data_IF_239406031429
#
_entry.id   IF_239406031429
#
_cell.length_a   1.000
_cell.length_b   1.000
_cell.length_c   1.000
_cell.angle_alpha   90.00
_cell.angle_beta   90.00
_cell.angle_gamma   90.00
#
_symmetry.space_group_name_H-M   'P 1'
#
loop_
_entity.id
_entity.type
_entity.pdbx_description
1 polymer ?
#
# COMPACT_ATOMS: atom_id res chain seq x y z
N UNK A 1 40.93 3.63 8.16
CA UNK A 1 39.77 4.61 7.51
C UNK A 1 38.43 3.99 7.25
N UNK A 2 37.74 4.66 8.30
CA UNK A 2 36.74 4.13 8.05
C UNK A 2 35.69 5.09 6.85
N UNK A 3 34.92 4.10 6.26
CA UNK A 3 34.44 5.04 4.86
C UNK A 3 32.59 5.34 5.47
N UNK A 4 32.40 6.56 5.71
CA UNK A 4 31.36 6.83 6.62
C UNK A 4 29.92 7.53 4.97
N UNK A 5 29.52 5.80 4.86
CA UNK A 5 28.49 5.84 3.67
C UNK A 5 27.21 6.60 4.07
N UNK A 6 27.16 7.90 4.18
CA UNK A 6 25.96 8.72 4.84
C UNK A 6 25.46 8.36 3.26
N UNK A 7 24.10 7.72 3.55
CA UNK A 7 23.01 7.26 2.57
C UNK A 7 22.55 8.79 2.99
N UNK A 8 23.24 10.16 2.49
CA UNK A 8 22.00 11.16 2.37
C UNK A 8 20.46 10.61 1.39
N UNK A 9 19.33 10.90 1.99
CA UNK A 9 18.27 11.05 1.28
C UNK A 9 18.70 11.79 0.04
N UNK A 10 18.76 10.95 -1.53
CA UNK A 10 18.94 11.59 -2.38
C UNK A 10 17.79 12.53 -2.58
N UNK A 11 17.40 13.79 -2.29
CA UNK A 11 16.31 14.70 -2.86
C UNK A 11 17.27 14.43 -4.15
N UNK A 12 16.24 13.41 -4.81
CA UNK A 12 16.79 13.96 -6.64
C UNK A 12 16.00 15.31 -6.86
N UNK A 13 16.82 16.23 -7.96
CA UNK A 13 16.20 17.56 -8.41
C UNK A 13 14.73 17.36 -9.10
N UNK A 14 14.68 18.09 -9.02
CA UNK A 14 12.17 18.04 -9.51
C UNK A 14 12.61 17.45 -10.88
N UNK A 15 13.61 17.76 -11.65
CA UNK A 15 13.70 16.74 -12.79
C UNK A 15 13.29 15.42 -12.78
N UNK A 16 14.72 15.00 -11.67
CA UNK A 16 14.24 13.27 -11.93
C UNK A 16 13.03 13.08 -11.07
N UNK A 17 12.78 13.36 -9.99
CA UNK A 17 10.83 12.78 -9.98
C UNK A 17 10.18 12.98 -11.19
N UNK A 18 10.21 14.22 -11.90
CA UNK A 18 9.67 14.63 -13.11
C UNK A 18 9.52 13.44 -14.05
N UNK A 19 11.04 12.90 -14.18
CA UNK A 19 11.32 11.46 -15.01
C UNK A 19 10.78 10.59 -14.59
N UNK A 20 10.71 10.29 -13.09
CA UNK A 20 10.07 8.95 -12.61
C UNK A 20 9.15 8.86 -12.54
N UNK A 21 7.84 9.74 -12.50
CA UNK A 21 6.71 10.29 -12.69
C UNK A 21 5.95 9.88 -14.04
N UNK A 22 6.63 10.79 -15.25
CA UNK A 22 6.60 10.34 -16.50
C UNK A 22 6.62 8.40 -16.76
N UNK A 23 7.89 8.03 -16.57
CA UNK A 23 8.19 6.28 -16.31
C UNK A 23 7.11 5.84 -15.55
N UNK A 24 6.35 5.94 -14.49
CA UNK A 24 5.59 5.57 -13.60
C UNK A 24 3.82 5.56 -15.31
N UNK A 25 3.88 7.12 -15.37
CA UNK A 25 2.33 7.23 -16.58
C UNK A 25 2.61 6.28 -17.49
N UNK A 26 3.91 6.50 -17.75
CA UNK A 26 4.22 5.58 -19.46
C UNK A 26 3.79 4.28 -19.14
N UNK A 27 4.36 3.39 -17.81
CA UNK A 27 4.24 1.99 -17.64
C UNK A 27 2.57 1.86 -17.59
N UNK A 28 1.84 2.62 -16.70
CA UNK A 28 0.35 2.64 -16.25
C UNK A 28 -0.16 2.49 -17.91
N UNK A 29 0.26 3.57 -18.58
CA UNK A 29 -0.72 3.67 -19.92
C UNK A 29 -0.44 2.10 -20.84
N UNK A 30 0.84 1.69 -20.80
CA UNK A 30 1.08 0.27 -21.17
C UNK A 30 0.65 -0.62 -20.75
N UNK A 31 0.21 -0.88 -19.69
CA UNK A 31 -0.30 -1.89 -18.66
C UNK A 31 -2.18 -2.00 -19.32
N UNK A 32 -2.65 -0.85 -19.17
CA UNK A 32 -3.97 -0.49 -19.45
C UNK A 32 -4.19 -0.55 -20.84
N UNK A 33 -3.26 -0.38 -21.79
CA UNK A 33 -3.68 -0.66 -23.25
C UNK A 33 -3.70 -2.11 -23.33
N UNK A 34 -2.71 -2.94 -23.23
CA UNK A 34 -2.76 -4.78 -23.01
C UNK A 34 -3.90 -4.84 -22.17
N UNK A 35 -4.30 -4.50 -20.65
CA UNK A 35 -5.79 -5.04 -20.30
C UNK A 35 -6.60 -4.73 -20.92
N UNK A 36 -6.71 -3.50 -22.40
CA UNK A 36 -8.09 -3.06 -22.81
C UNK A 36 -8.21 -3.90 -23.83
N UNK A 37 -7.26 -4.82 -24.47
CA UNK A 37 -7.07 -5.47 -25.38
C UNK A 37 -8.42 -6.55 -25.43
N UNK A 38 -9.23 -7.10 -24.23
CA UNK A 38 -9.81 -8.22 -24.30
C UNK A 38 -9.22 -9.64 -23.43
N UNK A 39 -8.19 -8.91 -22.49
CA UNK A 39 -7.24 -9.72 -21.78
C UNK A 39 -8.14 -10.61 -20.90
N UNK A 40 -8.16 -11.86 -21.30
CA UNK A 40 -8.67 -13.57 -20.69
C UNK A 40 -7.69 -13.43 -19.51
N UNK A 41 -7.83 -14.45 -18.23
CA UNK A 41 -7.32 -14.70 -17.16
C UNK A 41 -6.08 -14.79 -17.69
N UNK A 42 -5.83 -15.72 -18.32
CA UNK A 42 -4.34 -16.15 -18.81
C UNK A 42 -3.46 -15.60 -19.26
N UNK A 43 -4.03 -14.20 -19.81
CA UNK A 43 -3.26 -12.92 -20.66
C UNK A 43 -3.01 -12.05 -19.12
N UNK A 44 -3.85 -11.52 -18.48
CA UNK A 44 -3.52 -11.01 -16.96
C UNK A 44 -2.27 -11.63 -15.90
N UNK A 45 -2.14 -12.98 -16.31
CA UNK A 45 -1.19 -13.29 -15.38
C UNK A 45 0.62 -13.58 -16.09
N UNK A 46 0.10 -13.28 -17.43
CA UNK A 46 1.71 -13.05 -18.11
C UNK A 46 2.56 -12.55 -18.10
N UNK A 47 3.96 -13.12 -17.94
CA UNK A 47 4.73 -12.27 -17.85
C UNK A 47 5.16 -10.77 -18.24
N UNK A 48 4.28 -10.53 -19.62
CA UNK A 48 5.22 -8.97 -20.37
C UNK A 48 4.05 -8.11 -19.01
N UNK A 49 2.49 -8.35 -18.55
CA UNK A 49 1.88 -7.85 -17.90
C UNK A 49 2.66 -7.83 -15.88
N UNK A 50 2.96 -8.94 -15.77
CA UNK A 50 3.32 -9.21 -14.77
C UNK A 50 4.80 -8.09 -14.74
N UNK A 51 5.51 -7.81 -15.41
CA UNK A 51 6.86 -7.05 -15.44
C UNK A 51 6.29 -5.82 -15.95
N UNK A 52 5.32 -5.24 -16.45
CA UNK A 52 4.37 -4.03 -16.43
C UNK A 52 3.98 -3.27 -15.01
N UNK A 53 3.95 -4.40 -14.40
CA UNK A 53 2.94 -4.37 -13.03
C UNK A 53 4.24 -3.89 -11.44
N UNK A 54 4.96 -4.71 -12.32
CA UNK A 54 6.22 -4.65 -11.23
C UNK A 54 7.14 -3.29 -11.75
N UNK A 55 7.21 -2.86 -12.89
CA UNK A 55 7.91 -1.83 -13.57
C UNK A 55 7.15 -0.52 -12.89
N UNK A 56 5.70 -0.56 -12.87
CA UNK A 56 5.21 0.54 -12.57
C UNK A 56 5.06 1.17 -10.63
N UNK A 57 5.17 -0.43 -10.12
CA UNK A 57 5.32 -0.48 -8.48
C UNK A 57 6.62 0.23 -8.11
N UNK A 58 7.92 -0.16 -8.80
CA UNK A 58 9.34 0.35 -8.93
C UNK A 58 9.31 1.89 -8.86
N UNK A 59 9.19 2.38 -9.86
CA UNK A 59 8.95 3.64 -10.51
C UNK A 59 7.92 4.42 -9.06
N UNK A 60 6.54 4.03 -9.07
CA UNK A 60 6.25 4.89 -7.27
C UNK A 60 6.96 4.55 -6.71
N UNK A 61 7.33 3.73 -5.99
CA UNK A 61 8.41 3.25 -4.79
C UNK A 61 9.28 4.27 -5.09
N UNK A 62 9.96 4.47 -5.78
CA UNK A 62 10.59 5.05 -5.77
C UNK A 62 10.57 6.90 -5.81
N UNK A 63 9.45 7.25 -6.61
CA UNK A 63 9.11 8.52 -6.34
C UNK A 63 8.52 8.78 -4.62
N UNK A 64 7.65 7.97 -4.35
CA UNK A 64 7.08 7.89 -3.01
C UNK A 64 8.69 8.82 -1.97
N UNK A 65 9.47 7.73 -1.89
CA UNK A 65 10.86 8.90 -1.42
C UNK A 65 11.85 9.71 -1.63
N UNK A 66 11.16 10.31 -3.05
CA UNK A 66 12.67 10.93 -3.71
C UNK A 66 11.63 12.43 -3.49
N UNK A 67 10.30 12.20 -3.85
CA UNK A 67 9.53 13.74 -3.23
C UNK A 67 8.04 13.31 -2.66
N UNK A 68 8.04 12.95 -1.54
CA UNK A 68 6.68 12.85 -1.05
C UNK A 68 5.97 13.95 -0.92
N UNK A 69 6.39 14.95 -0.80
CA UNK A 69 4.84 16.20 -0.79
C UNK A 69 4.78 16.53 -2.09
N UNK A 70 5.39 16.61 -3.08
CA UNK A 70 4.60 16.83 -4.66
C UNK A 70 4.25 16.03 -5.55
N UNK A 71 4.79 14.76 -5.70
CA UNK A 71 4.09 13.42 -5.63
C UNK A 71 3.70 12.06 -5.41
N UNK A 72 4.27 11.88 -3.89
CA UNK A 72 3.98 10.99 -2.89
C UNK A 72 2.76 10.53 -3.11
N UNK A 73 1.56 11.44 -2.78
CA UNK A 73 0.19 10.95 -3.04
C UNK A 73 0.03 10.18 -4.22
N UNK A 74 0.11 10.80 -5.63
CA UNK A 74 -0.02 10.78 -7.05
C UNK A 74 0.58 9.57 -7.22
N UNK A 75 2.00 8.90 -6.63
CA UNK A 75 2.80 7.61 -7.41
C UNK A 75 1.67 6.55 -6.13
N UNK A 76 1.11 6.43 -4.80
CA UNK A 76 0.60 5.97 -4.10
C UNK A 76 -0.40 5.30 -5.05
N UNK A 77 -1.46 6.79 -5.24
CA UNK A 77 -2.39 5.93 -5.91
C UNK A 77 -2.92 5.81 -7.07
N UNK A 78 -1.69 5.91 -8.16
CA UNK A 78 -1.51 5.50 -9.32
C UNK A 78 -1.40 3.70 -9.03
N UNK A 79 0.09 3.67 -7.75
CA UNK A 79 0.18 2.27 -7.70
C UNK A 79 -0.98 1.43 -7.24
N UNK A 80 -1.46 1.69 -6.19
CA UNK A 80 -2.73 1.25 -5.49
C UNK A 80 -3.62 0.70 -6.87
N UNK A 81 -4.09 1.84 -7.32
CA UNK A 81 -5.13 1.77 -8.45
C UNK A 81 -4.96 0.35 -9.33
N UNK A 82 -3.44 0.88 -10.01
CA UNK A 82 -3.19 0.20 -11.44
C UNK A 82 -3.07 -0.98 -11.31
N UNK A 83 -1.67 -1.33 -9.94
CA UNK A 83 -0.79 -2.52 -9.81
C UNK A 83 -2.20 -3.48 -8.96
N UNK A 84 -3.00 -3.23 -8.01
CA UNK A 84 -3.57 -3.96 -6.88
C UNK A 84 -5.28 -4.11 -7.47
N UNK A 85 -6.38 -2.98 -7.15
CA UNK A 85 -7.13 -2.60 -7.18
C UNK A 85 -8.16 -2.62 -8.54
N UNK A 86 -7.64 -2.07 -9.96
CA UNK A 86 -8.07 -2.28 -11.20
C UNK A 86 -7.88 -3.63 -11.79
N UNK A 87 -6.56 -4.72 -10.90
CA UNK A 87 -6.15 -6.10 -11.62
C UNK A 87 -6.98 -6.66 -10.69
N UNK A 88 -7.53 -6.29 -9.53
CA UNK A 88 -8.54 -7.41 -8.85
C UNK A 88 -10.41 -7.67 -9.20
N UNK A 89 -10.28 -6.15 -10.03
CA UNK A 89 -11.65 -6.09 -10.59
C UNK A 89 -11.60 -6.79 -11.78
N UNK A 90 -10.74 -6.69 -12.37
CA UNK A 90 -10.28 -8.18 -13.67
C UNK A 90 -10.46 -9.18 -13.36
N UNK A 91 -9.99 -9.74 -12.25
CA UNK A 91 -10.20 -11.08 -11.99
C UNK A 91 -11.27 -11.72 -11.44
N UNK A 92 -11.75 -10.77 -10.84
CA UNK A 92 -13.62 -10.39 -9.98
C UNK A 92 -14.55 -10.30 -11.04
N UNK A 93 -14.26 -9.90 -12.43
CA UNK A 93 -14.87 -10.02 -13.33
C UNK A 93 -14.97 -11.56 -13.93
N UNK A 94 -14.26 -12.21 -13.87
CA UNK A 94 -13.77 -13.60 -14.51
C UNK A 94 -13.64 -14.33 -13.07
N UNK A 95 -14.37 -14.61 -11.70
CA UNK A 95 -14.26 -15.24 -11.02
C UNK A 95 -14.65 -16.99 -10.84
N UNK A 96 -15.53 -17.06 -11.72
CA UNK A 96 -16.02 -18.38 -12.25
C UNK A 96 -14.43 -19.04 -12.88
N UNK A 97 -14.08 -18.68 -13.81
CA UNK A 97 -12.55 -19.25 -14.22
C UNK A 97 -11.68 -19.64 -13.25
N UNK A 98 -11.38 -18.13 -12.70
CA UNK A 98 -10.66 -17.92 -11.62
C UNK A 98 -10.78 -19.42 -10.88
N UNK A 99 -11.96 -19.55 -9.98
CA UNK A 99 -11.98 -20.70 -9.06
C UNK A 99 -12.29 -22.12 -9.69
N UNK A 100 -12.36 -22.25 -10.77
CA UNK A 100 -12.01 -23.43 -11.61
C UNK A 100 -10.75 -23.68 -11.88
N UNK A 101 -9.62 -22.83 -12.17
CA UNK A 101 -8.25 -23.01 -11.98
C UNK A 101 -7.75 -23.07 -10.97
N UNK A 102 -6.82 -24.06 -10.61
CA UNK A 102 -6.25 -23.83 -9.02
C UNK A 102 -4.82 -23.18 -9.92
N UNK A 103 -4.53 -22.92 -10.79
CA UNK A 103 -3.08 -22.23 -11.25
C UNK A 103 -3.30 -20.89 -11.41
N UNK A 104 -4.65 -20.42 -11.74
CA UNK A 104 -5.01 -18.66 -11.91
C UNK A 104 -5.18 -18.27 -10.20
N UNK A 105 -6.74 -19.13 -9.84
CA UNK A 105 -6.34 -19.26 -8.21
C UNK A 105 -5.37 -19.03 -7.33
N UNK A 106 -4.34 -19.62 -7.43
CA UNK A 106 -2.97 -20.05 -6.59
C UNK A 106 -1.90 -18.30 -7.17
N UNK A 107 -1.75 -18.30 -8.56
CA UNK A 107 -1.33 -17.12 -8.92
C UNK A 107 -2.23 -15.63 -8.75
N UNK A 108 -3.13 -15.48 -8.24
CA UNK A 108 -3.88 -14.48 -7.44
C UNK A 108 -3.60 -14.08 -6.47
N UNK A 109 -3.96 -15.21 -5.77
CA UNK A 109 -3.63 -15.73 -4.01
C UNK A 109 -2.21 -15.02 -3.55
N UNK A 110 -1.20 -15.48 -4.60
CA UNK A 110 0.30 -14.86 -4.35
C UNK A 110 0.28 -13.76 -5.02
N UNK A 111 -0.45 -13.18 -5.93
CA UNK A 111 -0.31 -11.29 -5.81
C UNK A 111 -0.65 -10.86 -5.19
N UNK A 112 -1.46 -10.93 -4.21
CA UNK A 112 -2.32 -10.40 -3.16
C UNK A 112 -1.16 -10.63 -1.70
N UNK A 113 -0.91 -11.84 -1.76
CA UNK A 113 0.06 -11.56 -0.57
C UNK A 113 1.36 -10.82 -0.71
N UNK A 114 1.53 -10.79 -2.05
CA UNK A 114 3.03 -10.09 -2.45
C UNK A 114 2.71 -8.42 -2.26
N UNK A 115 1.21 -8.35 -2.30
CA UNK A 115 0.91 -7.12 -2.21
C UNK A 115 0.79 -6.51 -0.46
N UNK A 116 0.84 -7.46 0.22
CA UNK A 116 0.34 -7.31 1.84
C UNK A 116 1.92 -7.36 2.47
N UNK A 117 2.79 -8.11 1.93
CA UNK A 117 4.20 -8.13 2.41
C UNK A 117 4.92 -6.66 1.52
N UNK A 118 4.38 -5.79 0.44
CA UNK A 118 4.83 -4.88 0.00
C UNK A 118 4.59 -3.47 0.73
N UNK A 119 3.03 -3.49 1.10
CA UNK A 119 2.69 -2.78 2.23
C UNK A 119 2.85 -2.39 3.59
N UNK A 120 3.60 -3.61 4.20
CA UNK A 120 3.83 -3.69 5.56
C UNK A 120 5.43 -3.14 5.42
N UNK A 121 5.72 -3.47 4.05
CA UNK A 121 7.12 -3.01 3.91
C UNK A 121 7.65 -1.29 3.49
N UNK A 122 6.68 -1.08 2.93
CA UNK A 122 6.24 0.32 2.37
C UNK A 122 6.20 1.14 3.92
N UNK A 123 5.21 0.67 4.81
CA UNK A 123 4.93 1.05 6.14
C UNK A 123 5.86 1.13 7.07
N UNK A 124 6.48 0.25 6.80
CA UNK A 124 8.18 0.27 7.96
C UNK A 124 8.95 1.22 7.38
N UNK A 125 9.29 1.43 6.18
CA UNK A 125 10.49 2.14 5.36
C UNK A 125 9.71 3.69 5.61
N UNK A 126 8.13 3.92 5.62
CA UNK A 126 7.86 5.29 5.85
C UNK A 126 8.12 5.86 7.95
N UNK A 127 7.68 4.58 8.17
CA UNK A 127 7.86 4.68 9.56
C UNK A 127 9.66 5.43 10.13
N UNK A 128 10.68 4.52 9.55
CA UNK A 128 11.70 4.66 9.35
C UNK A 128 12.25 5.73 8.87
N UNK A 129 12.03 5.95 7.58
CA UNK A 129 12.68 6.94 6.81
C UNK A 129 12.01 8.96 7.14
N UNK A 130 10.90 8.75 7.32
CA UNK A 130 10.55 10.10 8.47
C UNK A 130 10.35 9.99 9.56
N UNK A 131 10.44 8.86 10.27
CA UNK A 131 10.73 8.69 11.88
C UNK A 131 9.22 8.92 12.53
N UNK A 132 8.58 7.91 11.96
CA UNK A 132 6.85 8.30 12.99
C UNK A 132 6.96 7.66 13.99
N UNK A 133 6.28 8.05 14.96
CA UNK A 133 5.73 7.14 15.95
C UNK A 133 3.90 6.38 15.61
N UNK A 134 4.81 5.10 15.20
CA UNK A 134 3.62 4.37 15.31
C UNK A 134 3.20 3.10 16.27
N UNK A 135 4.34 3.48 17.59
CA UNK A 135 3.90 2.95 18.31
C UNK A 135 2.70 2.69 19.42
N UNK A 136 2.34 1.43 19.50
CA UNK A 136 0.54 1.76 19.84
C UNK A 136 -0.36 1.60 19.52
N UNK A 137 -0.16 2.51 17.77
CA UNK A 137 -1.22 2.53 17.21
C UNK A 137 -1.22 1.91 15.85
N UNK A 138 -0.46 0.81 15.62
CA UNK A 138 -0.35 -0.25 14.40
C UNK A 138 0.03 -1.29 15.46
N UNK A 139 -0.43 -3.01 14.84
CA UNK A 139 -0.20 -3.95 15.55
C UNK A 139 1.47 -4.19 15.24
N UNK A 140 2.53 -3.66 14.35
CA UNK A 140 3.46 -3.98 13.96
C UNK A 140 4.07 -2.88 13.79
N UNK A 141 4.81 -1.80 14.49
CA UNK A 141 5.62 -0.73 14.48
C UNK A 141 6.97 -1.28 14.90
N UNK A 142 7.59 -0.12 14.15
CA UNK A 142 9.07 -0.50 14.56
C UNK A 142 9.22 0.38 16.14
N UNK A 143 9.69 -0.22 16.56
CA UNK A 143 9.75 -0.05 18.29
C UNK A 143 11.73 0.42 18.61
N UNK A 144 11.73 2.05 18.22
CA UNK A 144 13.09 2.48 17.78
C UNK A 144 13.92 2.14 19.47
N UNK A 145 13.23 2.20 20.47
CA UNK A 145 13.89 1.98 21.78
C UNK A 145 14.42 0.31 22.06
N UNK A 146 13.98 -0.52 21.21
CA UNK A 146 14.20 -1.91 21.46
C UNK A 146 15.58 -2.17 21.28
N UNK A 147 16.24 -3.34 21.82
CA UNK A 147 17.74 -4.29 21.11
C UNK A 147 18.08 -3.99 20.39
N UNK A 148 18.87 -3.82 19.78
CA UNK A 148 19.01 -4.09 18.31
C UNK A 148 18.56 -3.17 17.03
N UNK A 149 18.28 -1.95 17.66
CA UNK A 149 18.03 -0.77 16.52
C UNK A 149 19.47 -0.22 16.34
N UNK A 150 20.00 0.58 15.85
CA UNK A 150 21.43 1.11 15.80
C UNK A 150 20.85 2.49 16.75
N UNK A 151 21.91 2.85 17.72
CA UNK A 151 21.78 3.38 18.66
C UNK A 151 21.65 5.15 17.88
N UNK A 152 22.25 5.24 16.84
CA UNK A 152 22.69 6.40 16.00
C UNK A 152 21.18 6.76 15.53
N UNK A 153 20.46 5.71 14.83
CA UNK A 153 19.33 5.77 14.38
C UNK A 153 18.17 6.34 15.49
N UNK A 154 17.91 4.97 16.53
CA UNK A 154 17.25 6.31 17.77
C UNK A 154 17.55 7.63 18.21
N UNK A 155 18.95 7.87 18.28
CA UNK A 155 18.97 9.49 18.10
C UNK A 155 18.82 10.62 17.35
N UNK A 156 18.68 10.08 16.40
CA UNK A 156 18.41 10.49 14.70
C UNK A 156 16.82 10.42 14.61
N UNK A 157 16.16 9.86 15.31
CA UNK A 157 14.50 9.91 16.09
C UNK A 157 13.99 11.06 16.80
N UNK A 158 15.11 11.05 17.88
CA UNK A 158 14.88 11.70 18.58
C UNK A 158 15.18 13.26 17.89
N UNK A 159 16.17 13.70 17.73
CA UNK A 159 16.44 14.95 17.21
C UNK A 159 15.51 15.27 15.72
N UNK A 160 15.07 14.21 14.51
CA UNK A 160 14.14 14.50 13.82
C UNK A 160 13.01 14.19 13.89
N UNK A 161 12.30 14.08 15.41
CA UNK A 161 10.86 14.56 16.00
C UNK A 161 10.56 16.00 15.41
N UNK A 162 11.17 17.11 15.16
CA UNK A 162 11.09 18.51 14.88
C UNK A 162 11.11 18.64 13.47
N UNK A 163 11.00 17.58 11.96
CA UNK A 163 11.07 18.08 10.85
C UNK A 163 9.99 18.48 9.95
N UNK A 164 10.39 18.89 8.64
CA UNK A 164 9.39 19.13 7.75
C UNK A 164 7.93 19.16 7.80
N UNK A 165 7.18 19.77 8.49
CA UNK A 165 5.84 19.60 8.63
C UNK A 165 4.96 18.89 7.63
N UNK A 166 5.53 19.39 6.59
CA UNK A 166 4.41 18.61 5.54
C UNK A 166 4.85 17.65 4.94
N UNK A 167 5.96 17.07 5.14
CA UNK A 167 6.47 15.68 4.87
C UNK A 167 5.85 14.64 5.94
N UNK A 168 6.27 15.36 7.03
CA UNK A 168 5.59 14.29 8.30
C UNK A 168 3.60 14.39 8.23
N UNK A 169 2.99 15.28 7.76
CA UNK A 169 1.65 15.12 7.29
C UNK A 169 1.28 14.12 6.11
N UNK A 170 2.17 14.33 5.42
CA UNK A 170 1.98 13.59 3.81
C UNK A 170 2.52 11.78 4.54
N UNK A 171 3.44 11.79 5.44
CA UNK A 171 3.67 10.26 5.55
C UNK A 171 2.87 9.60 7.02
N UNK A 172 2.40 10.71 7.89
CA UNK A 172 0.89 10.12 8.55
C UNK A 172 -0.17 9.42 8.00
N UNK A 173 -0.78 10.53 7.05
CA UNK A 173 -1.44 10.54 5.89
C UNK A 173 -1.48 9.26 5.18
N UNK A 174 -0.20 8.89 4.75
CA UNK A 174 0.24 7.76 4.08
C UNK A 174 0.34 6.42 4.76
N UNK A 175 0.31 6.53 5.88
CA UNK A 175 0.85 5.42 7.01
C UNK A 175 -0.85 5.02 7.08
N UNK A 176 -2.01 5.65 7.32
CA UNK A 176 -3.41 5.62 7.57
C UNK A 176 -3.96 4.91 6.09
N UNK A 177 -3.64 5.46 4.97
CA UNK A 177 -3.97 4.47 3.80
C UNK A 177 -3.66 3.45 2.93
N UNK A 178 -2.04 3.35 3.61
CA UNK A 178 -1.85 1.23 3.28
C UNK A 178 -2.46 1.05 4.14
N UNK A 179 -2.62 1.12 5.86
CA UNK A 179 -3.79 0.28 6.30
C UNK A 179 -5.14 -0.29 5.52
N UNK A 180 -5.51 0.70 5.37
CA UNK A 180 -6.88 0.94 4.29
C UNK A 180 -6.50 -0.23 2.98
N UNK A 181 -5.75 -0.18 2.69
CA UNK A 181 -5.21 -1.12 1.52
C UNK A 181 -4.40 -2.21 1.92
N UNK A 182 -3.77 -2.62 2.74
CA UNK A 182 -4.07 -3.83 3.68
C UNK A 182 -5.11 -4.33 3.91
N UNK A 183 -5.85 -3.68 4.43
CA UNK A 183 -7.62 -4.12 5.02
C UNK A 183 -8.20 -4.62 3.42
N UNK A 184 -7.81 -3.75 2.37
CA UNK A 184 -8.80 -4.31 1.52
C UNK A 184 -7.89 -5.29 0.79
N UNK A 185 -6.77 -5.49 0.80
CA UNK A 185 -5.86 -6.66 0.34
C UNK A 185 -6.47 -8.30 0.62
N UNK A 186 -6.34 -8.18 2.00
CA UNK A 186 -6.67 -8.93 2.89
C UNK A 186 -8.18 -9.38 2.73
N UNK A 187 -9.19 -8.65 2.49
CA UNK A 187 -10.91 -8.77 2.44
C UNK A 187 -10.77 -9.41 0.71
N UNK A 188 -10.10 -8.92 -0.45
CA UNK A 188 -9.73 -9.45 -1.50
C UNK A 188 -9.17 -11.35 -1.38
N UNK A 189 -8.16 -11.56 -0.38
CA UNK A 189 -8.26 -12.80 -0.40
C UNK A 189 -9.50 -13.31 0.74
N UNK A 190 -10.03 -13.08 1.53
CA UNK A 190 -11.65 -13.93 2.32
C UNK A 190 -12.26 -13.94 0.95
N UNK A 191 -12.17 -12.86 -0.57
CA UNK A 191 -13.33 -13.16 -1.08
C UNK A 191 -12.66 -14.55 -1.80
N UNK A 192 -11.79 -14.76 -2.32
CA UNK A 192 -10.96 -16.19 -2.87
C UNK A 192 -11.22 -17.70 -2.06
N UNK A 193 -11.08 -17.43 -0.72
CA UNK A 193 -11.41 -18.43 0.20
C UNK A 193 -13.08 -18.05 0.88
N UNK A 194 -13.51 -19.18 1.52
CA UNK A 194 -14.68 -19.19 1.82
C UNK A 194 -15.11 -18.01 2.64
N UNK A 195 -15.91 -17.56 3.04
CA UNK A 195 -15.65 -15.95 3.53
C UNK A 195 -15.63 -16.07 5.34
N UNK A 196 -14.92 -16.74 6.15
CA UNK A 196 -14.90 -17.01 7.76
C UNK A 196 -13.98 -15.94 8.39
N UNK A 197 -13.50 -15.22 7.30
CA UNK A 197 -12.29 -14.83 8.26
C UNK A 197 -11.34 -13.23 7.26
N UNK A 198 -12.62 -12.80 7.89
CA UNK A 198 -12.44 -10.86 7.41
C UNK A 198 -12.42 -10.44 8.82
N UNK A 199 -11.35 -10.99 10.32
CA UNK A 199 -11.05 -10.76 10.87
C UNK A 199 -9.31 -9.69 10.81
N UNK A 200 -8.78 -10.01 9.59
CA UNK A 200 -7.46 -9.39 9.43
C UNK A 200 -7.93 -8.29 8.98
N UNK A 201 -8.81 -7.62 7.76
CA UNK A 201 -9.56 -6.61 7.40
C UNK A 201 -9.99 -5.72 8.26
N UNK A 202 -11.16 -6.24 9.14
CA UNK A 202 -11.39 -4.84 10.19
C UNK A 202 -10.57 -4.41 10.72
N UNK A 203 -9.42 -5.40 11.20
CA UNK A 203 -8.19 -5.06 12.31
C UNK A 203 -7.54 -4.05 11.61
N UNK A 204 -7.10 -3.89 10.60
CA UNK A 204 -6.72 -2.82 9.17
C UNK A 204 -7.15 -1.68 9.21
N UNK A 205 -8.59 -2.04 8.94
CA UNK A 205 -9.35 -0.19 9.28
C UNK A 205 -9.92 -0.11 10.16
N UNK A 206 -9.57 -0.67 11.49
CA UNK A 206 -9.52 0.00 12.84
C UNK A 206 -8.24 0.63 12.88
N UNK A 207 -6.92 -0.10 12.79
CA UNK A 207 -6.12 0.66 13.08
C UNK A 207 -5.68 2.07 12.21
N UNK A 208 -6.30 1.68 10.98
CA UNK A 208 -6.46 3.08 10.07
C UNK A 208 -7.52 4.20 10.33
N UNK A 209 -8.36 3.85 11.36
CA UNK A 209 -9.43 4.71 12.21
C UNK A 209 -8.52 5.20 13.39
N UNK A 210 -7.98 4.16 14.26
CA UNK A 210 -7.28 5.00 15.31
C UNK A 210 -5.84 5.83 14.62
N UNK A 211 -5.23 5.65 13.60
CA UNK A 211 -4.26 6.87 13.22
C UNK A 211 -5.40 8.19 12.25
N UNK A 212 -6.52 8.13 12.09
CA UNK A 212 -7.03 9.34 11.47
C UNK A 212 -8.90 9.32 11.76
N UNK A 213 -9.08 9.89 12.75
CA UNK A 213 -10.44 9.07 13.19
C UNK A 213 -11.50 10.23 12.28
N UNK A 214 -10.82 11.61 11.88
CA UNK A 214 -11.80 12.13 11.22
C UNK A 214 -12.35 11.94 9.69
N UNK A 215 -11.39 10.89 9.20
CA UNK A 215 -11.64 10.09 8.17
C UNK A 215 -12.39 9.08 7.86
N UNK A 216 -13.71 9.06 6.94
CA UNK A 216 -15.00 8.36 7.17
C UNK A 216 -14.68 6.59 6.34
N UNK A 217 -13.30 6.88 5.59
CA UNK A 217 -12.94 5.91 4.94
C UNK A 217 -13.11 4.34 5.67
N UNK A 218 -12.79 4.27 6.60
CA UNK A 218 -12.10 2.84 7.34
C UNK A 218 -13.34 2.66 7.19
N UNK A 219 -13.91 3.40 8.81
CA UNK A 219 -15.75 3.23 8.50
C UNK A 219 -16.49 2.47 7.56
N UNK A 220 -16.81 3.35 6.35
CA UNK A 220 -17.24 2.97 5.12
C UNK A 220 -17.04 1.64 4.38
N UNK A 221 -15.61 1.20 4.71
CA UNK A 221 -14.99 -0.46 4.56
C UNK A 221 -15.17 -1.49 5.88
N UNK A 222 -15.21 -1.20 7.31
CA UNK A 222 -15.99 -2.17 8.34
C UNK A 222 -17.62 -1.73 7.78
N UNK A 223 -18.59 -1.11 7.64
CA UNK A 223 -19.84 -1.00 7.02
C UNK A 223 -20.34 -2.26 6.08
N UNK A 224 -19.02 -2.12 5.15
CA UNK A 224 -19.23 -2.76 3.72
C UNK A 224 -18.75 -4.60 4.19
N UNK A 225 -17.76 -4.97 5.24
CA UNK A 225 -17.53 -5.83 5.70
C UNK A 225 -18.95 -6.53 6.56
N UNK A 226 -19.62 -5.71 7.42
CA UNK A 226 -20.81 -6.39 8.37
C UNK A 226 -21.94 -6.54 7.63
N UNK A 227 -22.27 -6.29 6.45
CA UNK A 227 -23.24 -5.72 5.92
C UNK A 227 -24.58 -7.04 6.02
N UNK A 228 -24.63 -7.76 6.72
CA UNK A 228 -25.54 -8.86 7.76
C UNK A 228 -25.66 -8.41 9.00
N UNK A 229 -25.00 -7.38 9.79
CA UNK A 229 -25.31 -7.44 11.17
C UNK A 229 -25.64 -5.61 11.52
N UNK A 230 -26.24 -5.44 12.41
CA UNK A 230 -26.19 -4.23 13.36
C UNK A 230 -25.26 -3.13 13.16
N UNK A 231 -23.95 -3.60 12.85
CA UNK A 231 -23.00 -3.34 13.30
C UNK A 231 -22.68 -2.37 11.67
N UNK A 232 -23.07 -2.81 11.16
CA UNK A 232 -23.21 -1.71 9.83
C UNK A 232 -24.00 -0.99 9.95
N UNK A 233 -25.35 -0.73 10.21
CA UNK A 233 -26.00 0.68 10.28
C UNK A 233 -25.13 1.60 11.35
N UNK A 234 -24.29 1.38 12.53
CA UNK A 234 -23.29 1.60 13.01
C UNK A 234 -22.33 2.75 13.09
N UNK A 235 -21.82 1.67 11.79
CA UNK A 235 -20.84 2.37 11.09
C UNK A 235 -20.98 3.27 9.58
N UNK A 236 -22.15 3.04 9.10
CA UNK A 236 -22.81 4.21 8.32
C UNK A 236 -23.50 5.36 8.84
N UNK A 237 -23.63 5.67 9.81
CA UNK A 237 -24.10 6.68 10.75
C UNK A 237 -23.17 7.48 11.69
N UNK A 238 -21.98 7.09 11.48
CA UNK A 238 -20.38 7.39 12.14
C UNK A 238 -19.49 7.96 11.08
N UNK A 239 -20.37 8.44 9.40
CA UNK A 239 -20.16 8.97 8.68
C UNK A 239 -20.77 9.94 8.21
#
# INVERSE_FOLDING_TARGET
MKSTVTKEIVKFGNDASRRLYRGATEAARKLETRLGQGSNLTELFSSEITELRMRLKDYCERLIFADPVEYGKKAEDLLWRKVFYDFFWRCKQNRRKLLESEFHRNAFRSHLLAGIGFYHHLLLRIQTEFHLDLEGKVDVPLLWHLKGVKKERWKKYQLSAAGDENVRTWADQASHRILIYLGDLERYIAELDEPESNHLAERYYQQAFCLNSQNGTPHNQLGSLYSNRFDSAYHYMRW
#
